data_IF_291542835151
#
_entry.id   IF_291542835151
#
_cell.length_a   1.000
_cell.length_b   1.000
_cell.length_c   1.000
_cell.angle_alpha   90.00
_cell.angle_beta   90.00
_cell.angle_gamma   90.00
#
_symmetry.space_group_name_H-M   'P 1'
#
loop_
_entity.id
_entity.type
_entity.pdbx_description
1 polymer ?
#
# COMPACT_ATOMS: atom_id res chain seq x y z
N UNK A 1 -28.88 -39.90 -23.15
CA UNK A 1 -27.68 -39.16 -22.63
C UNK A 1 -27.36 -39.01 -21.28
N UNK A 2 -25.92 -39.79 -21.58
CA UNK A 2 -24.70 -39.86 -20.84
C UNK A 2 -24.94 -38.43 -19.40
N UNK A 3 -25.44 -37.93 -18.54
CA UNK A 3 -24.88 -36.81 -17.66
C UNK A 3 -23.58 -37.12 -17.70
N UNK A 4 -23.30 -35.45 -18.14
CA UNK A 4 -21.20 -35.39 -17.51
C UNK A 4 -21.44 -35.42 -16.58
N UNK A 5 -19.92 -36.42 -15.81
CA UNK A 5 -19.75 -36.33 -14.43
C UNK A 5 -20.00 -34.95 -13.79
N UNK A 6 -20.35 -35.02 -12.49
CA UNK A 6 -20.30 -34.07 -11.52
C UNK A 6 -19.03 -32.81 -11.47
N UNK A 7 -17.69 -33.55 -11.65
CA UNK A 7 -16.70 -33.25 -11.55
C UNK A 7 -16.31 -32.70 -12.29
N UNK A 8 -16.70 -33.19 -13.82
CA UNK A 8 -16.00 -32.66 -15.17
C UNK A 8 -16.89 -31.38 -15.44
N UNK A 9 -18.09 -31.19 -14.79
CA UNK A 9 -19.35 -30.07 -14.42
C UNK A 9 -18.56 -28.94 -13.79
N UNK A 10 -17.94 -29.35 -12.71
CA UNK A 10 -17.83 -28.23 -12.09
C UNK A 10 -16.15 -27.54 -12.26
N UNK A 11 -15.62 -28.51 -13.19
CA UNK A 11 -14.52 -27.89 -13.56
C UNK A 11 -14.73 -26.68 -14.88
N UNK A 12 -15.91 -27.08 -15.81
CA UNK A 12 -16.14 -26.35 -16.80
C UNK A 12 -16.83 -25.01 -15.87
N UNK A 13 -17.75 -25.29 -14.97
CA UNK A 13 -18.22 -24.18 -14.27
C UNK A 13 -17.14 -23.30 -13.85
N UNK A 14 -16.05 -23.74 -12.91
CA UNK A 14 -14.48 -23.45 -12.37
C UNK A 14 -14.05 -22.30 -13.92
N UNK A 15 -13.56 -22.82 -14.92
CA UNK A 15 -13.28 -22.09 -15.41
C UNK A 15 -14.52 -20.88 -16.37
N UNK A 16 -15.61 -21.07 -16.20
CA UNK A 16 -16.77 -19.58 -16.74
C UNK A 16 -16.49 -18.72 -15.38
N UNK A 17 -16.52 -19.34 -14.32
CA UNK A 17 -16.19 -17.97 -13.11
C UNK A 17 -14.90 -17.50 -13.04
N UNK A 18 -13.83 -18.17 -13.94
CA UNK A 18 -12.42 -17.73 -13.75
C UNK A 18 -12.50 -16.76 -15.08
N UNK A 19 -12.92 -16.10 -15.57
CA UNK A 19 -13.11 -15.35 -16.67
C UNK A 19 -13.53 -13.68 -15.47
N UNK A 20 -14.40 -13.89 -15.03
CA UNK A 20 -14.97 -13.17 -14.09
C UNK A 20 -13.38 -12.56 -12.94
N UNK A 21 -13.12 -13.55 -12.64
CA UNK A 21 -12.22 -13.13 -11.77
C UNK A 21 -11.15 -13.01 -12.61
N UNK A 22 -9.96 -13.31 -13.60
CA UNK A 22 -9.44 -13.26 -13.89
C UNK A 22 -9.13 -11.68 -14.37
N UNK A 23 -10.30 -11.24 -15.14
CA UNK A 23 -10.83 -9.90 -15.28
C UNK A 23 -10.69 -8.91 -14.10
N UNK A 24 -11.11 -9.03 -12.81
CA UNK A 24 -11.45 -8.60 -11.68
C UNK A 24 -9.56 -8.32 -11.04
N UNK A 25 -9.00 -9.36 -11.25
CA UNK A 25 -7.64 -9.49 -10.10
C UNK A 25 -6.47 -10.09 -11.30
N UNK A 26 -5.30 -9.50 -10.72
CA UNK A 26 -4.11 -9.75 -11.09
C UNK A 26 -3.34 -11.51 -10.69
N UNK A 27 -4.34 -12.09 -11.65
CA UNK A 27 -4.11 -13.55 -11.66
C UNK A 27 -4.39 -14.18 -13.34
N UNK A 28 -3.40 -15.21 -14.04
CA UNK A 28 -4.04 -15.91 -15.16
C UNK A 28 -4.82 -16.52 -14.92
N UNK A 29 -5.94 -16.66 -16.27
CA UNK A 29 -7.40 -17.44 -16.09
C UNK A 29 -7.50 -18.74 -15.70
N UNK A 30 -6.29 -19.38 -16.29
CA UNK A 30 -6.23 -21.10 -16.35
C UNK A 30 -5.41 -21.17 -14.31
N UNK A 31 -4.80 -20.43 -14.11
CA UNK A 31 -4.24 -20.10 -12.74
C UNK A 31 -5.64 -20.24 -12.16
N UNK A 32 -6.43 -19.07 -12.04
CA UNK A 32 -7.78 -18.87 -11.34
C UNK A 32 -8.49 -19.77 -11.56
N UNK A 33 -8.80 -20.59 -12.66
CA UNK A 33 -10.11 -21.99 -13.30
C UNK A 33 -9.33 -22.81 -11.95
N UNK A 34 -7.75 -22.93 -11.79
CA UNK A 34 -7.44 -24.29 -11.29
C UNK A 34 -7.35 -23.84 -9.18
N UNK A 35 -7.39 -22.59 -9.33
CA UNK A 35 -7.73 -22.58 -7.85
C UNK A 35 -9.26 -22.01 -7.69
N UNK A 36 -9.80 -22.28 -8.05
CA UNK A 36 -11.44 -22.04 -8.05
C UNK A 36 -11.65 -23.72 -7.61
N UNK A 37 -11.39 -24.15 -8.87
CA UNK A 37 -11.67 -25.58 -8.67
C UNK A 37 -11.02 -26.23 -7.25
N UNK A 38 -10.02 -26.30 -6.78
CA UNK A 38 -9.74 -26.70 -5.61
C UNK A 38 -10.67 -26.38 -4.47
N UNK A 39 -10.93 -25.12 -4.61
CA UNK A 39 -11.67 -24.74 -3.32
C UNK A 39 -12.82 -24.99 -3.33
N UNK A 40 -13.71 -25.03 -4.68
CA UNK A 40 -14.93 -25.76 -4.95
C UNK A 40 -15.44 -27.34 -5.15
N UNK A 41 -13.57 -28.22 -5.02
CA UNK A 41 -13.46 -29.23 -4.65
C UNK A 41 -13.86 -29.72 -2.92
N UNK A 42 -13.82 -28.79 -2.00
CA UNK A 42 -14.02 -29.05 -0.58
C UNK A 42 -15.35 -28.63 -0.54
N UNK A 43 -15.87 -28.05 -1.31
CA UNK A 43 -17.33 -27.44 -0.74
C UNK A 43 -18.71 -28.51 -1.06
N UNK A 44 -19.05 -28.88 -0.21
CA UNK A 44 -20.28 -29.70 0.10
C UNK A 44 -21.38 -29.58 -0.62
N UNK A 45 -21.77 -28.04 -0.40
CA UNK A 45 -23.23 -27.55 -0.46
C UNK A 45 -22.97 -27.52 -2.43
N UNK A 46 -21.92 -27.10 -2.90
CA UNK A 46 -21.91 -27.13 -4.39
C UNK A 46 -21.69 -28.20 -5.02
N UNK A 47 -21.31 -29.47 -4.15
CA UNK A 47 -21.24 -30.58 -5.02
C UNK A 47 -23.02 -31.44 -4.83
N UNK A 48 -23.43 -31.11 -3.53
CA UNK A 48 -24.50 -31.32 -3.35
C UNK A 48 -25.84 -30.69 -4.64
N UNK A 49 -25.48 -29.45 -4.78
CA UNK A 49 -26.21 -28.78 -5.99
C UNK A 49 -25.93 -29.28 -7.15
N UNK A 50 -24.72 -30.00 -7.64
CA UNK A 50 -24.31 -30.27 -9.01
C UNK A 50 -24.84 -31.35 -9.08
N UNK A 51 -24.84 -32.18 -8.03
CA UNK A 51 -25.55 -34.21 -7.87
C UNK A 51 -26.99 -34.20 -8.33
N UNK A 52 -27.51 -33.16 -7.92
CA UNK A 52 -28.95 -32.96 -7.91
C UNK A 52 -29.85 -32.59 -8.96
N UNK A 53 -28.89 -31.04 -9.58
CA UNK A 53 -29.57 -30.34 -10.51
C UNK A 53 -28.64 -30.74 -12.14
N UNK A 54 -29.02 -31.84 -13.13
CA UNK A 54 -28.12 -31.84 -13.99
C UNK A 54 -28.14 -30.28 -15.36
N UNK A 55 -28.77 -29.31 -14.89
CA UNK A 55 -28.72 -28.05 -15.92
C UNK A 55 -27.76 -27.26 -15.35
N UNK A 56 -26.81 -27.01 -15.73
CA UNK A 56 -25.45 -25.98 -15.26
C UNK A 56 -25.76 -24.10 -14.72
N UNK A 57 -26.92 -24.06 -16.28
CA UNK A 57 -27.93 -22.73 -16.07
C UNK A 57 -29.11 -22.80 -14.36
N UNK A 58 -29.36 -23.90 -14.57
CA UNK A 58 -29.99 -23.84 -13.20
C UNK A 58 -29.26 -23.91 -11.57
N UNK A 59 -28.31 -24.43 -11.83
CA UNK A 59 -27.23 -24.63 -10.88
C UNK A 59 -26.65 -23.34 -10.82
N UNK A 60 -25.79 -22.37 -11.59
CA UNK A 60 -25.84 -21.28 -11.66
C UNK A 60 -26.73 -20.45 -10.99
N UNK A 61 -27.66 -20.31 -11.03
CA UNK A 61 -29.17 -19.59 -9.92
C UNK A 61 -29.25 -19.69 -8.71
N UNK A 62 -28.52 -20.94 -8.41
CA UNK A 62 -29.08 -21.42 -6.87
C UNK A 62 -27.79 -20.73 -5.73
N UNK A 63 -28.57 -20.58 -4.45
CA UNK A 63 -27.83 -20.34 -3.48
C UNK A 63 -26.45 -21.01 -3.00
N UNK A 64 -25.93 -21.76 -3.43
CA UNK A 64 -24.99 -22.86 -3.07
C UNK A 64 -23.91 -22.20 -4.21
N UNK A 65 -24.27 -21.89 -5.85
CA UNK A 65 -22.91 -21.75 -6.60
C UNK A 65 -22.51 -20.13 -6.36
N UNK A 66 -23.41 -19.24 -5.81
CA UNK A 66 -23.06 -17.90 -6.06
C UNK A 66 -22.49 -17.91 -4.24
N UNK A 67 -22.94 -18.46 -3.85
CA UNK A 67 -21.87 -18.70 -2.15
C UNK A 67 -20.50 -19.09 -2.77
N UNK A 68 -20.58 -20.42 -3.07
CA UNK A 68 -19.34 -21.10 -3.74
C UNK A 68 -18.00 -19.95 -4.33
N UNK A 69 -18.92 -19.41 -5.34
CA UNK A 69 -18.03 -18.12 -6.34
C UNK A 69 -17.48 -16.61 -5.55
N UNK A 70 -18.56 -16.35 -4.64
CA UNK A 70 -18.40 -15.45 -3.21
C UNK A 70 -17.16 -15.95 -2.36
N UNK A 71 -17.14 -16.89 -2.26
CA UNK A 71 -16.04 -18.03 -1.46
C UNK A 71 -14.81 -17.90 -2.23
N UNK A 72 -15.11 -18.54 -3.42
CA UNK A 72 -13.36 -18.07 -4.11
C UNK A 72 -12.87 -17.37 -4.46
N UNK A 73 -13.93 -16.47 -4.96
CA UNK A 73 -13.27 -15.27 -5.27
C UNK A 73 -12.76 -14.01 -3.72
N UNK A 74 -12.94 -14.32 -2.31
CA UNK A 74 -12.50 -14.25 -1.40
C UNK A 74 -11.10 -14.35 -0.98
N UNK A 75 -11.38 -15.99 -1.62
CA UNK A 75 -10.09 -16.70 -0.88
C UNK A 75 -8.94 -16.49 -2.28
N UNK A 76 -8.90 -16.32 -3.30
CA UNK A 76 -7.83 -15.84 -4.03
C UNK A 76 -7.87 -14.21 -3.87
N UNK A 77 -8.46 -13.63 -3.57
CA UNK A 77 -7.89 -12.68 -3.10
C UNK A 77 -7.55 -12.26 -1.98
N UNK A 78 -7.47 -12.95 -0.61
CA UNK A 78 -6.34 -13.24 0.00
C UNK A 78 -5.16 -14.26 -0.48
N UNK A 79 -5.05 -14.84 -0.90
CA UNK A 79 -4.22 -15.56 -1.47
C UNK A 79 -3.02 -14.91 -1.97
N UNK A 80 -3.49 -13.84 -2.98
CA UNK A 80 -3.07 -12.99 -3.94
C UNK A 80 -1.99 -11.86 -3.18
N UNK A 81 -2.71 -11.40 -1.97
CA UNK A 81 -2.94 -9.88 -1.12
C UNK A 81 -1.43 -11.19 -0.28
N UNK A 82 -1.60 -11.90 0.14
CA UNK A 82 -0.33 -12.76 0.73
C UNK A 82 0.83 -12.89 -0.30
N UNK A 83 0.90 -13.75 -1.32
CA UNK A 83 1.44 -13.58 -2.03
C UNK A 83 2.32 -12.37 -2.35
N UNK A 84 1.58 -10.99 -2.24
CA UNK A 84 2.35 -10.24 -2.55
C UNK A 84 3.00 -9.01 -1.70
N UNK A 85 2.35 -9.51 -0.64
CA UNK A 85 2.85 -9.23 1.20
C UNK A 85 3.52 -10.25 1.51
N UNK A 86 4.51 -11.23 1.08
CA UNK A 86 5.88 -11.81 1.81
C UNK A 86 6.89 -10.75 2.31
N UNK A 87 5.81 -9.94 2.79
CA UNK A 87 6.31 -9.40 4.54
C UNK A 87 7.60 -10.14 4.80
N UNK A 88 7.55 -11.09 5.41
CA UNK A 88 8.22 -11.94 5.61
C UNK A 88 10.14 -11.57 5.53
N UNK A 89 10.07 -11.24 4.42
CA UNK A 89 11.88 -10.75 4.41
C UNK A 89 12.00 -9.09 5.07
N UNK A 90 10.40 -8.42 4.81
CA UNK A 90 10.87 -6.73 5.01
C UNK A 90 11.50 -6.74 6.39
N UNK A 91 11.47 -7.56 7.58
CA UNK A 91 12.36 -7.78 8.71
C UNK A 91 13.51 -8.15 8.59
N UNK A 92 14.15 -9.12 7.77
CA UNK A 92 15.11 -9.55 7.34
C UNK A 92 15.78 -8.48 6.63
N UNK A 93 15.62 -7.88 5.61
CA UNK A 93 16.17 -6.59 4.77
C UNK A 93 16.75 -5.48 5.40
N UNK A 94 15.74 -5.56 6.58
CA UNK A 94 15.79 -4.42 7.63
C UNK A 94 16.88 -4.56 8.76
N UNK A 95 16.95 -5.85 8.82
CA UNK A 95 18.21 -6.38 10.02
C UNK A 95 19.39 -6.65 9.27
N UNK A 96 19.28 -6.76 8.14
CA UNK A 96 20.70 -6.68 6.91
C UNK A 96 20.58 -5.05 6.64
N UNK A 97 19.72 -4.00 6.94
CA UNK A 97 20.89 -3.04 6.86
C UNK A 97 20.75 -2.34 8.19
N UNK A 98 20.20 -2.70 9.45
CA UNK A 98 20.90 -2.83 10.52
C UNK A 98 21.92 -3.18 11.32
N UNK A 99 22.40 -4.09 10.30
CA UNK A 99 23.87 -4.83 10.44
C UNK A 99 24.84 -4.18 9.57
N UNK A 100 24.81 -2.92 8.39
CA UNK A 100 25.67 -2.44 8.08
C UNK A 100 26.40 -1.32 8.87
N UNK A 101 27.88 -1.41 9.22
CA UNK A 101 28.61 -0.60 9.77
C UNK A 101 28.67 0.50 9.33
N UNK A 102 29.27 1.69 10.22
CA UNK A 102 29.75 2.89 9.86
C UNK A 102 30.93 2.59 8.92
N UNK A 103 31.23 3.70 7.75
CA UNK A 103 32.17 3.42 6.96
C UNK A 103 31.62 2.31 6.33
N UNK A 104 31.28 1.28 5.38
CA UNK A 104 30.77 0.46 5.16
C UNK A 104 30.57 0.88 3.50
N UNK A 105 31.64 0.32 2.51
CA UNK A 105 31.38 0.48 1.19
C UNK A 105 30.22 1.06 0.78
N UNK A 106 29.98 2.21 -0.47
CA UNK A 106 28.63 2.63 -0.41
C UNK A 106 28.08 1.70 -1.54
N UNK A 107 28.92 0.88 -2.71
CA UNK A 107 27.93 -0.01 -3.31
C UNK A 107 27.19 -1.45 -2.46
N UNK A 108 28.16 -1.73 -1.28
CA UNK A 108 27.43 -2.72 -0.77
C UNK A 108 26.23 -2.09 0.03
N UNK A 109 25.70 -0.95 0.56
CA UNK A 109 24.72 -0.18 1.02
C UNK A 109 23.81 -0.28 0.12
N UNK A 110 23.99 0.20 -1.01
CA UNK A 110 23.49 0.54 -1.77
C UNK A 110 22.26 -1.07 -2.58
N UNK A 111 23.29 -1.94 -2.54
CA UNK A 111 22.25 -3.40 -2.51
C UNK A 111 21.37 -3.65 -1.45
N UNK A 112 22.33 -3.13 0.01
CA UNK A 112 21.02 -3.69 0.70
C UNK A 112 19.57 -2.54 1.01
N UNK A 113 20.02 -1.23 0.66
CA UNK A 113 18.98 -0.44 0.18
C UNK A 113 18.46 -0.80 -0.76
N UNK A 114 18.60 -1.21 -1.76
CA UNK A 114 18.01 -1.83 -2.82
C UNK A 114 16.91 -3.02 -2.74
N UNK A 115 17.55 -4.17 -1.81
CA UNK A 115 17.25 -5.37 -1.15
C UNK A 115 15.99 -4.79 -0.32
N UNK A 116 15.73 -3.81 0.38
CA UNK A 116 14.78 -2.92 1.53
C UNK A 116 13.82 -2.64 1.10
N UNK A 117 14.17 -1.68 -0.06
CA UNK A 117 12.96 -0.94 -0.85
C UNK A 117 11.98 -1.52 -1.63
N UNK A 118 12.96 -2.95 -2.18
CA UNK A 118 11.58 -3.80 -3.01
C UNK A 118 11.17 -5.03 -2.80
N UNK A 119 11.62 -5.45 -1.27
CA UNK A 119 10.28 -5.90 -0.35
C UNK A 119 9.32 -5.00 0.22
N UNK A 120 9.58 -3.68 0.13
CA UNK A 120 8.47 -3.02 0.33
C UNK A 120 7.71 -2.77 -0.47
N UNK A 121 5.76 -3.14 0.17
CA UNK A 121 5.05 -3.21 -1.48
C UNK A 121 5.26 -1.53 -2.21
N UNK A 122 4.76 -0.90 -0.75
CA UNK A 122 4.69 0.81 -1.30
C UNK A 122 6.04 1.17 -2.47
N UNK A 123 7.14 0.75 -2.13
CA UNK A 123 8.07 1.49 -2.94
C UNK A 123 8.43 0.65 -4.12
N UNK A 124 8.53 -1.13 -3.96
CA UNK A 124 8.11 -1.67 -5.19
C UNK A 124 7.44 -1.49 -5.90
N UNK A 125 5.85 -0.94 -5.96
CA UNK A 125 5.38 -0.74 -6.93
C UNK A 125 5.71 0.65 -7.58
N UNK A 126 7.09 1.47 -7.24
CA UNK A 126 7.31 3.07 -7.50
C UNK A 126 8.69 2.55 -8.42
N UNK A 127 9.26 1.55 -7.82
CA UNK A 127 10.60 0.87 -8.33
C UNK A 127 10.73 1.25 -10.26
N UNK A 128 9.68 0.69 -11.01
CA UNK A 128 9.32 1.29 -12.31
C UNK A 128 9.80 2.53 -12.77
N UNK A 129 9.43 3.32 -12.35
CA UNK A 129 9.40 4.82 -12.31
C UNK A 129 9.74 5.35 -11.61
N UNK A 130 10.39 5.29 -10.56
CA UNK A 130 11.14 6.14 -9.69
C UNK A 130 11.34 7.20 -9.69
N UNK A 131 12.04 7.50 -10.46
CA UNK A 131 12.53 8.80 -11.21
C UNK A 131 11.22 9.73 -11.68
N UNK A 132 10.48 9.61 -12.17
CA UNK A 132 8.94 10.51 -12.20
C UNK A 132 8.57 10.45 -10.98
N UNK A 133 8.56 9.56 -9.80
CA UNK A 133 7.55 9.76 -8.54
C UNK A 133 8.45 10.71 -7.95
N UNK A 134 9.67 11.01 -7.77
CA UNK A 134 10.47 11.38 -6.97
C UNK A 134 10.56 12.77 -7.74
N UNK A 135 10.25 13.11 -9.09
CA UNK A 135 10.62 14.79 -9.91
C UNK A 135 8.54 14.94 -9.49
N UNK A 136 7.88 14.76 -9.46
CA UNK A 136 6.62 14.97 -8.84
C UNK A 136 6.82 15.38 -7.62
N UNK A 137 7.20 14.27 -6.43
CA UNK A 137 7.23 14.85 -4.90
C UNK A 137 8.01 15.49 -4.52
N UNK A 138 9.41 16.21 -5.63
CA UNK A 138 10.01 16.92 -5.39
C UNK A 138 9.61 18.44 -5.22
N UNK A 139 8.66 18.51 -6.97
CA UNK A 139 8.22 19.43 -7.17
C UNK A 139 6.70 20.05 -6.48
N UNK A 140 6.40 19.00 -5.42
CA UNK A 140 5.02 19.13 -4.82
C UNK A 140 5.55 19.56 -3.34
N UNK A 141 6.60 19.37 -2.85
CA UNK A 141 7.20 19.54 -1.45
C UNK A 141 8.11 20.74 -1.60
N UNK A 142 8.41 21.23 -2.52
CA UNK A 142 9.55 22.48 -2.90
C UNK A 142 10.47 22.18 -2.38
N UNK A 143 10.90 23.39 -1.37
CA UNK A 143 12.46 23.59 -0.80
C UNK A 143 11.80 23.94 0.75
N UNK A 144 11.63 22.27 1.17
CA UNK A 144 11.19 22.35 2.92
C UNK A 144 12.52 22.54 3.74
N UNK A 145 12.77 23.56 5.03
CA UNK A 145 13.63 22.32 6.02
C UNK A 145 13.33 21.65 6.70
N UNK A 146 12.28 21.49 6.78
CA UNK A 146 11.90 20.38 8.11
C UNK A 146 10.66 19.47 7.32
N UNK A 147 10.68 18.23 7.28
CA UNK A 147 9.66 17.37 6.52
C UNK A 147 9.43 16.34 7.29
N UNK A 148 8.41 15.81 7.73
CA UNK A 148 8.02 14.73 8.53
C UNK A 148 7.22 13.52 7.25
N UNK A 149 7.19 12.11 7.19
CA UNK A 149 6.84 11.16 6.33
C UNK A 149 5.95 9.86 7.96
N UNK A 150 4.49 10.06 7.58
CA UNK A 150 3.67 9.74 8.26
C UNK A 150 3.94 8.12 7.68
N UNK A 151 4.19 7.08 8.05
CA UNK A 151 3.85 5.81 7.22
C UNK A 151 4.63 5.92 6.57
N UNK A 152 5.81 6.20 6.13
CA UNK A 152 6.91 6.16 5.22
C UNK A 152 7.49 5.08 4.84
N UNK A 153 7.14 3.83 5.55
CA UNK A 153 8.03 2.66 5.48
C UNK A 153 9.62 2.71 5.05
N UNK A 154 9.93 2.13 4.14
CA UNK A 154 11.21 2.45 3.90
C UNK A 154 11.75 3.39 2.66
N UNK A 155 11.13 4.62 3.11
CA UNK A 155 10.90 5.55 1.56
C UNK A 155 12.06 6.40 1.62
N UNK A 156 12.81 6.19 3.09
CA UNK A 156 13.83 7.30 3.38
C UNK A 156 15.36 6.90 3.08
N UNK A 157 15.11 5.46 2.79
CA UNK A 157 16.70 4.55 1.94
C UNK A 157 16.72 5.25 1.31
N UNK A 158 15.82 5.60 -0.13
CA UNK A 158 15.54 5.77 -1.37
C UNK A 158 15.49 7.46 -1.71
N UNK A 159 15.01 7.74 -0.63
CA UNK A 159 14.67 9.24 -1.20
C UNK A 159 16.10 10.47 -1.68
N UNK A 160 16.12 11.03 -2.80
CA UNK A 160 16.77 12.21 -3.40
C UNK A 160 17.48 13.07 -2.35
N UNK A 161 18.04 12.94 -1.13
CA UNK A 161 18.18 13.87 -0.21
C UNK A 161 19.49 15.00 -0.79
N UNK A 162 19.77 14.40 -1.56
CA UNK A 162 21.21 15.23 -2.49
C UNK A 162 20.16 16.55 -3.48
N UNK A 163 18.80 16.20 -3.87
CA UNK A 163 18.00 17.24 -4.80
C UNK A 163 17.27 17.93 -3.61
N UNK A 164 17.62 18.14 -2.48
CA UNK A 164 16.91 19.11 -1.58
C UNK A 164 18.00 19.40 -0.97
N UNK A 165 18.81 20.40 -0.89
CA UNK A 165 20.11 21.04 -0.45
C UNK A 165 19.29 22.08 0.79
N UNK A 166 18.13 22.52 0.63
CA UNK A 166 17.94 23.32 2.03
C UNK A 166 17.15 22.28 3.21
N UNK A 167 16.87 20.70 2.61
CA UNK A 167 16.15 20.36 3.64
C UNK A 167 17.47 19.83 5.10
N UNK A 168 16.88 19.97 6.30
CA UNK A 168 18.12 19.93 7.33
C UNK A 168 17.39 18.89 8.31
N UNK A 169 16.27 18.57 8.24
CA UNK A 169 15.77 17.37 9.21
C UNK A 169 14.17 16.77 8.31
N UNK A 170 14.56 15.48 8.13
CA UNK A 170 13.32 14.59 7.48
C UNK A 170 13.32 13.37 8.98
N UNK A 171 12.19 13.26 9.48
CA UNK A 171 11.21 12.58 10.65
C UNK A 171 10.43 11.29 9.82
N UNK A 172 10.99 10.29 9.91
CA UNK A 172 10.21 9.24 10.02
C UNK A 172 9.31 8.86 11.05
N UNK A 173 7.86 8.67 10.93
CA UNK A 173 6.99 8.27 11.97
C UNK A 173 6.24 6.78 11.74
N UNK A 174 6.52 5.45 11.72
CA UNK A 174 6.47 4.48 11.44
C UNK A 174 6.25 3.58 12.97
N UNK A 175 5.15 2.75 12.70
CA UNK A 175 4.38 1.91 14.09
C UNK A 175 5.80 0.10 13.66
N UNK A 176 5.95 -0.22 12.55
CA UNK A 176 7.00 -1.14 12.78
C UNK A 176 8.57 -0.87 13.27
N UNK A 177 8.86 -1.79 14.54
CA UNK A 177 10.20 -0.80 15.10
C UNK A 177 11.57 -1.96 14.12
N UNK A 178 11.45 -2.28 13.33
CA UNK A 178 11.83 -3.11 11.74
C UNK A 178 12.58 -1.66 11.43
N UNK A 179 11.29 -1.39 10.82
CA UNK A 179 11.30 -0.60 9.70
C UNK A 179 12.60 0.53 10.28
N UNK A 180 11.88 1.16 11.74
CA UNK A 180 12.88 2.39 12.48
C UNK A 180 14.33 1.93 12.66
N UNK A 181 14.21 1.02 13.14
CA UNK A 181 15.85 0.32 13.33
C UNK A 181 16.48 0.15 11.88
N UNK A 182 16.01 -0.24 10.81
CA UNK A 182 16.37 0.09 9.27
C UNK A 182 16.98 1.34 8.99
N UNK A 183 16.12 2.52 9.32
CA UNK A 183 16.11 3.62 8.53
C UNK A 183 16.85 4.77 9.86
N UNK A 184 16.89 4.48 11.31
CA UNK A 184 18.40 4.55 12.16
C UNK A 184 19.49 4.13 11.45
N UNK A 185 19.66 2.94 10.89
CA UNK A 185 20.96 2.61 11.05
C UNK A 185 21.50 3.16 9.26
N UNK A 186 20.35 3.52 8.35
CA UNK A 186 20.75 3.99 7.50
C UNK A 186 21.41 5.80 7.61
N UNK A 187 20.66 6.17 8.52
CA UNK A 187 21.32 7.61 8.74
C UNK A 187 22.36 7.60 9.47
N UNK A 188 22.82 6.55 10.27
CA UNK A 188 24.06 6.67 10.81
C UNK A 188 25.22 6.59 10.15
N UNK A 189 24.90 5.50 9.21
CA UNK A 189 25.49 5.11 7.94
C UNK A 189 26.25 6.73 6.90
N UNK A 190 25.41 7.43 7.24
CA UNK A 190 25.05 8.56 5.93
C UNK A 190 26.03 9.35 7.29
N UNK A 191 25.70 9.75 8.10
CA UNK A 191 26.49 10.45 9.16
C UNK A 191 26.23 12.17 8.43
N UNK A 192 25.03 12.64 7.94
CA UNK A 192 24.87 14.05 7.86
C UNK A 192 23.85 14.27 8.83
N UNK A 193 23.25 13.38 9.65
CA UNK A 193 22.09 14.08 10.59
C UNK A 193 21.04 14.60 10.24
N UNK A 194 20.59 14.49 9.03
CA UNK A 194 19.19 15.33 8.05
C UNK A 194 18.29 13.81 8.40
N UNK A 195 18.46 12.88 8.89
CA UNK A 195 17.22 11.46 8.87
C UNK A 195 17.08 11.46 10.24
N UNK A 196 15.88 11.36 10.86
CA UNK A 196 15.64 10.99 12.16
C UNK A 196 14.55 9.85 12.01
N UNK A 197 14.05 8.69 12.24
CA UNK A 197 13.21 7.67 12.46
C UNK A 197 12.75 7.35 13.99
N UNK A 198 11.20 7.71 14.00
CA UNK A 198 10.95 7.14 15.49
C UNK A 198 9.83 6.36 15.24
N UNK A 199 9.53 5.46 16.22
CA UNK A 199 8.56 4.09 16.47
C UNK A 199 7.39 5.18 17.28
N UNK A 200 5.98 5.01 16.41
CA UNK A 200 4.98 6.03 16.66
C UNK A 200 3.60 5.14 16.01
N UNK A 201 3.03 5.50 16.62
CA UNK A 201 1.51 4.77 16.44
C UNK A 201 0.60 6.22 16.47
N UNK A 202 -0.19 6.12 15.67
CA UNK A 202 -1.29 7.07 15.21
C UNK A 202 -2.18 7.51 16.58
N UNK A 203 -2.50 6.54 17.30
CA UNK A 203 -3.07 6.58 18.63
C UNK A 203 -2.44 7.33 19.45
N UNK A 204 -1.27 7.66 19.28
CA UNK A 204 -0.15 8.33 20.67
C UNK A 204 -0.48 9.44 20.44
N UNK A 205 -0.78 10.51 19.07
CA UNK A 205 -1.49 11.54 18.46
C UNK A 205 0.12 12.44 18.73
N UNK A 206 0.32 13.43 18.12
CA UNK A 206 1.18 14.37 17.67
C UNK A 206 2.04 14.74 19.06
N UNK A 207 1.68 14.73 20.53
CA UNK A 207 2.32 15.14 21.59
C UNK A 207 3.63 14.11 21.93
N UNK A 208 3.67 12.80 21.07
CA UNK A 208 4.46 11.90 21.41
C UNK A 208 5.74 12.17 20.42
N UNK A 209 5.77 13.19 19.29
CA UNK A 209 6.34 13.35 18.70
C UNK A 209 7.59 14.52 18.78
N UNK A 210 8.30 14.52 18.44
CA UNK A 210 9.58 16.01 18.69
C UNK A 210 9.18 16.81 17.31
N UNK A 211 8.35 17.87 17.50
CA UNK A 211 7.77 19.09 16.40
C UNK A 211 9.17 20.59 16.67
N UNK A 212 9.86 20.58 15.07
CA UNK A 212 10.37 21.31 16.02
C UNK A 212 9.03 22.74 15.25
N UNK A 213 10.06 24.06 16.05
CA UNK A 213 9.18 25.09 16.00
C UNK A 213 10.18 25.72 14.71
N UNK A 214 8.75 26.45 14.18
CA UNK A 214 7.30 26.44 14.99
C UNK A 214 6.25 25.53 13.76
N UNK A 215 7.01 24.54 12.89
CA UNK A 215 5.82 23.38 12.91
C UNK A 215 7.21 22.51 11.87
N UNK A 216 6.10 21.01 11.17
CA UNK A 216 7.37 21.06 10.16
C UNK A 216 6.56 22.01 8.67
N UNK A 217 8.02 22.21 7.32
CA UNK A 217 7.50 22.77 6.46
C UNK A 217 5.81 21.89 5.54
N UNK A 218 6.76 20.19 5.49
CA UNK A 218 5.92 19.35 4.87
C UNK A 218 5.73 18.45 5.19
N UNK A 219 4.49 17.88 5.54
CA UNK A 219 4.04 16.21 5.82
C UNK A 219 3.71 15.44 4.50
N UNK A 220 3.85 14.21 4.69
CA UNK A 220 3.48 13.34 3.37
C UNK A 220 2.77 12.32 4.35
N UNK A 221 1.97 12.04 3.23
CA UNK A 221 1.07 10.80 3.85
C UNK A 221 0.57 10.31 2.90
N UNK A 222 1.51 9.27 2.67
CA UNK A 222 1.48 8.52 0.73
C UNK A 222 0.61 7.49 0.75
N UNK A 223 -0.14 7.25 0.34
CA UNK A 223 -0.88 6.13 0.64
C UNK A 223 -1.75 5.85 1.78
N UNK A 224 -1.33 6.76 3.12
CA UNK A 224 -2.09 6.09 4.58
C UNK A 224 -3.15 6.69 5.01
N UNK A 225 -4.10 8.08 4.24
CA UNK A 225 -5.19 8.77 4.52
C UNK A 225 -6.14 7.32 4.01
N UNK A 226 -6.55 7.12 2.97
CA UNK A 226 -7.24 5.82 2.48
C UNK A 226 -7.12 4.75 3.28
N UNK A 227 -5.94 3.84 4.13
CA UNK A 227 -5.97 2.96 4.85
C UNK A 227 -6.69 3.32 6.42
N UNK A 228 -6.20 4.66 6.66
CA UNK A 228 -6.92 4.82 7.99
C UNK A 228 -8.42 4.92 8.10
N UNK A 229 -8.44 5.74 6.77
CA UNK A 229 -10.44 5.96 7.34
C UNK A 229 -11.17 4.62 6.99
N UNK A 230 -10.26 3.48 5.78
CA UNK A 230 -11.09 2.37 6.14
C UNK A 230 -11.11 1.59 7.41
N UNK A 231 -9.80 1.64 8.03
CA UNK A 231 -9.48 0.76 9.29
C UNK A 231 -9.79 1.12 10.01
N UNK A 232 -9.39 2.79 10.86
CA UNK A 232 -9.60 2.93 12.14
C UNK A 232 -9.87 4.38 11.81
N UNK A 233 -10.78 4.69 11.56
CA UNK A 233 -11.86 6.15 11.05
C UNK A 233 -11.12 6.89 11.98
N UNK A 234 -11.79 6.88 13.45
CA UNK A 234 -11.99 7.42 14.57
C UNK A 234 -10.09 8.22 14.69
N UNK A 235 -8.74 7.54 13.84
CA UNK A 235 -7.31 8.13 14.26
C UNK A 235 -7.36 9.38 13.09
N UNK A 236 -8.14 9.46 12.16
CA UNK A 236 -7.80 10.14 10.75
C UNK A 236 -7.86 11.65 11.66
N UNK A 237 -8.79 12.14 13.10
CA UNK A 237 -8.46 13.56 13.76
C UNK A 237 -7.16 13.74 14.19
N UNK A 238 -5.85 12.43 14.64
CA UNK A 238 -4.69 12.70 14.38
C UNK A 238 -3.96 13.37 13.32
N UNK A 239 -4.28 12.66 12.08
CA UNK A 239 -3.50 12.85 10.74
C UNK A 239 -3.98 14.26 10.54
N UNK A 240 -5.30 14.55 10.56
CA UNK A 240 -5.98 15.90 10.35
C UNK A 240 -5.13 17.32 10.93
N UNK A 241 -4.86 17.02 12.28
CA UNK A 241 -3.90 17.55 13.49
C UNK A 241 -2.40 17.96 13.26
N UNK A 242 -2.17 17.22 12.25
CA UNK A 242 -0.76 17.03 11.94
C UNK A 242 0.08 18.83 11.88
N UNK A 243 1.23 18.74 12.48
CA UNK A 243 1.68 20.34 12.82
C UNK A 243 2.70 20.37 11.49
N UNK A 244 1.88 20.42 10.37
CA UNK A 244 2.78 20.81 9.07
C UNK A 244 2.00 21.76 8.50
N UNK A 245 3.03 22.88 7.89
CA UNK A 245 2.10 23.93 7.12
C UNK A 245 1.63 23.24 5.45
N UNK A 246 2.04 22.46 4.98
CA UNK A 246 1.71 21.78 3.92
C UNK A 246 1.64 20.61 4.29
N UNK A 247 1.05 19.42 3.55
CA UNK A 247 0.44 18.16 3.07
C UNK A 247 0.37 17.71 2.25
N UNK A 248 1.09 16.52 1.71
CA UNK A 248 0.95 15.64 0.59
C UNK A 248 -0.02 14.44 0.56
N UNK A 249 -1.21 14.11 0.31
CA UNK A 249 -1.96 13.40 0.69
C UNK A 249 -2.32 12.24 -0.81
N UNK A 250 -1.29 11.41 -0.87
CA UNK A 250 -1.64 10.21 -1.99
C UNK A 250 -2.58 9.08 -1.73
N UNK A 251 -3.19 8.41 -2.86
CA UNK A 251 -3.71 7.08 -2.72
C UNK A 251 -3.36 6.18 -3.94
N UNK A 252 -3.62 4.92 -4.23
CA UNK A 252 -3.09 4.04 -5.09
C UNK A 252 -3.99 4.43 -6.38
N UNK A 253 -3.38 4.39 -7.51
CA UNK A 253 -4.69 4.25 -8.72
C UNK A 253 -4.95 3.09 -8.77
N UNK A 254 -4.54 1.78 -8.66
CA UNK A 254 -4.41 0.53 -8.77
C UNK A 254 -4.83 0.06 -7.23
N UNK A 255 -5.58 -1.17 -7.27
CA UNK A 255 -5.68 -2.18 -6.05
C UNK A 255 -4.46 -2.98 -6.47
N UNK A 256 -3.91 -3.16 -4.97
CA UNK A 256 -3.03 -4.22 -4.81
C UNK A 256 -3.16 -5.77 -5.78
N UNK A 257 -4.35 -5.87 -5.93
CA UNK A 257 -4.85 -7.28 -6.70
C UNK A 257 -5.67 -7.10 -7.72
N UNK A 258 -6.25 -6.03 -8.09
CA UNK A 258 -7.54 -6.29 -8.70
C UNK A 258 -6.60 -4.84 -10.16
N UNK A 259 -7.30 -5.13 -11.10
CA UNK A 259 -7.18 -4.58 -12.27
C UNK A 259 -7.85 -3.20 -12.65
N UNK A 260 -8.85 -3.36 -11.67
CA UNK A 260 -10.07 -1.79 -12.31
C UNK A 260 -9.02 -0.85 -11.76
N UNK A 261 -8.97 0.63 -11.93
CA UNK A 261 -8.72 1.52 -11.29
C UNK A 261 -9.50 2.04 -9.92
N UNK A 262 -8.87 2.11 -9.06
CA UNK A 262 -9.64 2.96 -7.66
C UNK A 262 -9.28 4.47 -7.50
N UNK A 263 -8.53 5.14 -8.73
CA UNK A 263 -8.42 6.50 -8.66
C UNK A 263 -10.09 7.39 -7.72
N UNK A 264 -10.95 7.13 -8.37
CA UNK A 264 -12.03 8.02 -8.16
C UNK A 264 -12.53 7.78 -6.65
N UNK A 265 -12.05 6.67 -6.13
CA UNK A 265 -12.84 6.33 -5.17
C UNK A 265 -11.28 6.87 -3.89
N UNK A 266 -10.01 6.65 -4.12
CA UNK A 266 -8.66 7.18 -3.06
C UNK A 266 -9.19 8.45 -3.18
N UNK A 267 -9.58 9.27 -4.41
CA UNK A 267 -9.60 11.22 -4.56
C UNK A 267 -10.88 11.32 -3.88
N UNK A 268 -11.95 10.56 -4.02
CA UNK A 268 -12.72 11.06 -2.96
C UNK A 268 -12.89 10.76 -1.44
N UNK A 269 -12.04 9.91 -1.04
CA UNK A 269 -11.56 9.96 0.38
C UNK A 269 -10.65 10.83 0.67
N UNK A 270 -9.40 11.43 -0.16
CA UNK A 270 -8.61 12.41 -0.08
C UNK A 270 -9.22 14.07 -0.14
N UNK A 271 -10.33 14.09 -0.74
CA UNK A 271 -11.10 15.23 -0.70
C UNK A 271 -12.33 15.24 0.35
N UNK A 272 -12.52 14.47 0.41
CA UNK A 272 -13.06 14.31 2.06
C UNK A 272 -12.66 14.52 3.23
N UNK A 273 -11.34 13.79 3.22
CA UNK A 273 -10.62 14.06 4.28
C UNK A 273 -9.95 15.64 4.14
N UNK A 274 -9.57 16.14 3.23
CA UNK A 274 -8.76 17.82 3.02
C UNK A 274 -10.35 18.75 3.59
N UNK A 275 -11.56 18.32 3.30
CA UNK A 275 -13.12 19.07 3.22
C UNK A 275 -12.92 19.04 5.22
N UNK A 276 -12.91 18.40 5.18
CA UNK A 276 -13.34 17.19 7.23
C UNK A 276 -12.25 18.42 7.82
N UNK A 277 -11.37 18.45 7.86
CA UNK A 277 -10.10 19.07 8.37
C UNK A 277 -9.73 20.25 7.92
N UNK A 278 -10.39 20.83 6.90
CA UNK A 278 -10.36 22.32 6.43
C UNK A 278 -9.43 22.65 5.73
N UNK A 279 -8.94 21.80 4.82
CA UNK A 279 -7.35 21.99 4.18
C UNK A 279 -7.73 22.60 2.80
N UNK A 280 -7.01 23.47 2.47
CA UNK A 280 -6.60 24.17 0.78
C UNK A 280 -6.26 23.09 -0.03
N UNK A 281 -6.83 22.86 -0.91
CA UNK A 281 -6.36 22.11 -2.34
C UNK A 281 -5.29 23.03 -3.05
N UNK A 282 -4.23 23.16 -2.99
CA UNK A 282 -3.42 24.08 -3.21
C UNK A 282 -3.03 23.41 -5.07
N UNK A 283 -3.04 22.25 -5.11
CA UNK A 283 -2.16 21.69 -6.12
C UNK A 283 -2.93 20.04 -6.38
N UNK A 284 -2.43 19.38 -7.41
CA UNK A 284 -2.68 17.98 -7.39
C UNK A 284 -1.16 17.52 -7.76
N UNK A 285 -1.38 15.74 -7.44
CA UNK A 285 -0.01 15.22 -7.06
C UNK A 285 -0.41 13.78 -7.91
N UNK A 286 0.22 13.53 -8.54
CA UNK A 286 -0.12 12.30 -9.90
C UNK A 286 1.65 11.93 -10.44
N UNK A 287 0.97 10.67 -10.40
CA UNK A 287 2.24 10.04 -11.19
C UNK A 287 1.56 8.62 -11.90
N UNK A 288 2.75 7.62 -12.33
CA UNK A 288 2.04 6.08 -13.05
C UNK A 288 0.84 5.65 -11.76
N UNK A 289 1.66 5.30 -10.95
CA UNK A 289 0.73 4.39 -9.74
C UNK A 289 -0.02 5.20 -8.58
N UNK A 290 0.17 6.50 -8.22
CA UNK A 290 -0.31 7.34 -7.43
C UNK A 290 -1.31 8.42 -8.11
N UNK A 291 -1.94 8.83 -6.63
CA UNK A 291 -2.85 10.18 -7.04
C UNK A 291 -3.25 11.06 -6.05
N UNK A 292 -3.14 12.07 -5.81
CA UNK A 292 -3.39 13.25 -4.66
C UNK A 292 -3.74 14.44 -4.64
N UNK A 293 -3.57 15.32 -3.54
CA UNK A 293 -3.86 16.73 -3.28
C UNK A 293 -2.29 17.13 -2.66
N UNK A 294 -2.53 17.98 -2.84
CA UNK A 294 -0.65 19.44 -2.24
C UNK A 294 -2.27 20.10 -1.53
N UNK A 295 -1.52 20.09 0.09
CA UNK A 295 -2.94 20.70 0.85
C UNK A 295 -2.16 21.67 1.45
N UNK A 296 -2.72 23.00 1.74
CA UNK A 296 -2.38 23.75 2.99
C UNK A 296 -3.24 24.22 3.92
N UNK A 297 -2.97 24.02 5.27
CA UNK A 297 -3.58 24.34 6.26
C UNK A 297 -4.03 25.49 6.27
N UNK A 298 -5.56 25.67 6.20
CA UNK A 298 -5.94 27.08 6.40
C UNK A 298 -5.37 28.16 7.76
N UNK A 299 -4.64 29.01 7.85
CA UNK A 299 -4.37 30.04 8.68
C UNK A 299 -5.82 29.86 9.62
N UNK A 300 -5.25 29.87 10.83
CA UNK A 300 -6.48 29.82 12.12
C UNK A 300 -6.85 31.35 12.21
#
# INVERSE_FOLDING_TARGET
MTGRDPSERMAQLARNAAADIAAAYRIDRDAAAARILEIWQRDAALKEALAREPSDDRVMRMRAFRQAVASARRTIYFDLRRYRQDESDLPHAARQLGSVPPGAEPQRVAEVVRSAASTHVSIAERLDHIEDFFAALLEAIGEPEHLVDVGGGVLPLIFPFDRVPTLRRYVLLERDPAIVGAVAAYSRWRGDGIIAAQVWDIKDGWDAVTVPEPGFDVALMLKLVPVIRRQFPQLLATLGSVPAQRVIVTGSKQGLVKRRSIVRRELGVIQDFAEHFEFEEIGRFETADEVGLILRKSAP
#
